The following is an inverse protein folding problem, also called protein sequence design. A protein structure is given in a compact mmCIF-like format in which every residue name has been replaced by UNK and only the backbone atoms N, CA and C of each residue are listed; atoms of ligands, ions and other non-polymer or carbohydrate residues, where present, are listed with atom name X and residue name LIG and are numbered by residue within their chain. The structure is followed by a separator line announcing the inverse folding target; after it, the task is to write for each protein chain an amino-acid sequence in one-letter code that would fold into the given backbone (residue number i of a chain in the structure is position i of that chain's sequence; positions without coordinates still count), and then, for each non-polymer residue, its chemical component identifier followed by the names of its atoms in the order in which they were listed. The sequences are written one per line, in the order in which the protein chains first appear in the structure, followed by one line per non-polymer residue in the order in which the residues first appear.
data_IF_414780475858
#
_entry.id   IF_414780475858
#
_cell.length_a   1.000
_cell.length_b   1.000
_cell.length_c   1.000
_cell.angle_alpha   90.00
_cell.angle_beta   90.00
_cell.angle_gamma   90.00
#
_symmetry.space_group_name_H-M   'P 1'
#
loop_
_entity.id
_entity.type
_entity.pdbx_description
1 polymer ?
#
# COMPACT_ATOMS: atom_id res chain seq x y z
N UNK A 1 -3.13 -14.13 0.72
CA UNK A 1 -2.03 -13.39 0.56
C UNK A 1 -1.88 -12.14 0.24
N UNK A 2 -1.82 -11.19 1.30
CA UNK A 2 -1.85 -10.03 1.38
C UNK A 2 -0.50 -9.10 1.07
N UNK A 3 -0.03 -8.55 0.53
CA UNK A 3 0.87 -8.30 -0.09
C UNK A 3 1.65 -7.17 0.76
N UNK A 4 1.35 -6.74 1.65
CA UNK A 4 1.53 -5.86 2.89
C UNK A 4 2.16 -6.73 4.31
N UNK A 5 1.73 -7.93 4.34
CA UNK A 5 1.93 -8.52 5.64
C UNK A 5 2.74 -10.01 5.08
N UNK A 6 3.13 -10.02 3.78
CA UNK A 6 4.56 -11.18 3.34
C UNK A 6 5.41 -10.20 3.31
N UNK A 7 5.41 -8.96 3.03
CA UNK A 7 6.53 -7.57 2.71
C UNK A 7 7.14 -7.56 4.03
N UNK A 8 6.11 -7.42 5.24
CA UNK A 8 6.37 -6.39 6.57
C UNK A 8 7.26 -5.41 6.84
N UNK A 9 7.24 -4.70 5.31
CA UNK A 9 7.48 -3.03 5.23
C UNK A 9 6.36 -2.25 4.51
N UNK A 10 6.74 -0.99 4.85
CA UNK A 10 6.29 -0.14 3.99
C UNK A 10 6.47 0.15 2.67
N UNK A 11 5.59 -0.28 1.72
CA UNK A 11 5.26 -0.10 0.25
C UNK A 11 5.11 0.92 -0.19
N UNK A 12 5.64 1.32 -1.85
CA UNK A 12 5.05 2.50 -2.51
C UNK A 12 4.13 2.03 -3.51
N UNK A 13 3.44 3.09 -3.70
CA UNK A 13 2.31 2.80 -5.00
C UNK A 13 3.10 1.91 -6.38
N UNK A 14 3.75 2.44 -6.69
CA UNK A 14 4.93 1.91 -7.36
C UNK A 14 5.13 0.26 -7.24
N UNK A 15 5.66 0.05 -5.78
CA UNK A 15 5.68 -1.42 -5.90
C UNK A 15 4.39 -2.35 -6.05
N UNK A 16 3.38 -1.80 -5.21
CA UNK A 16 1.95 -2.47 -5.47
C UNK A 16 1.58 -2.33 -6.67
N UNK A 17 1.73 -1.31 -7.92
CA UNK A 17 1.58 -1.51 -9.19
C UNK A 17 2.40 -2.85 -9.47
N UNK A 18 3.77 -3.26 -9.40
CA UNK A 18 4.72 -4.19 -10.38
C UNK A 18 4.06 -5.32 -9.29
N UNK A 19 3.43 -5.92 -8.08
CA UNK A 19 3.15 -6.70 -7.39
C UNK A 19 1.56 -6.87 -7.59
N UNK A 20 0.96 -5.90 -8.13
CA UNK A 20 -0.32 -6.31 -9.07
C UNK A 20 -0.37 -6.29 -10.26
N UNK A 21 0.73 -6.63 -10.92
CA UNK A 21 0.89 -6.62 -12.40
C UNK A 21 0.53 -5.55 -13.12
N UNK A 22 0.68 -4.08 -12.93
CA UNK A 22 -0.30 -3.11 -13.27
C UNK A 22 1.00 -2.27 -13.91
N UNK A 23 0.85 -1.84 -15.06
CA UNK A 23 1.32 -1.36 -15.71
C UNK A 23 1.86 0.38 -14.97
N UNK A 24 3.13 0.39 -14.72
CA UNK A 24 3.91 2.01 -13.86
C UNK A 24 3.29 2.89 -14.58
N UNK A 25 2.17 3.16 -15.01
CA UNK A 25 2.14 4.30 -15.87
C UNK A 25 1.13 5.63 -14.62
N UNK A 26 1.68 6.61 -15.00
CA UNK A 26 0.86 7.85 -13.91
C UNK A 26 -0.30 7.38 -13.24
N UNK A 27 -1.00 7.04 -14.45
CA UNK A 27 -2.58 7.50 -14.33
C UNK A 27 -2.80 5.93 -13.65
N UNK A 28 -2.08 4.82 -13.77
CA UNK A 28 -2.27 3.70 -12.73
C UNK A 28 -1.89 4.09 -11.22
N UNK A 29 -0.70 5.05 -10.89
CA UNK A 29 -0.04 4.94 -9.95
C UNK A 29 -1.12 5.75 -9.36
N UNK A 30 -1.72 7.03 -9.78
CA UNK A 30 -2.58 7.56 -9.17
C UNK A 30 -3.57 7.03 -8.84
N UNK A 31 -4.51 6.38 -9.68
CA UNK A 31 -5.40 5.60 -9.01
C UNK A 31 -5.27 4.15 -8.24
N UNK A 32 -3.93 3.83 -7.89
CA UNK A 32 -3.93 2.97 -6.60
C UNK A 32 -3.57 3.47 -5.46
N UNK A 33 -2.48 5.00 -5.57
CA UNK A 33 -2.67 6.08 -4.26
C UNK A 33 -4.05 6.52 -4.02
N UNK A 34 -5.17 6.90 -4.89
CA UNK A 34 -6.46 7.28 -4.30
C UNK A 34 -7.11 5.62 -3.47
N UNK A 35 -7.00 4.67 -4.32
CA UNK A 35 -7.60 3.39 -3.26
C UNK A 35 -6.61 3.32 -2.24
N UNK A 36 -5.25 3.36 -1.68
CA UNK A 36 -4.37 3.40 -0.83
C UNK A 36 -5.09 4.21 0.08
N UNK A 37 -5.03 5.70 -0.52
CA UNK A 37 -5.64 6.57 0.70
C UNK A 37 -6.96 6.55 1.19
N UNK A 38 -7.64 6.14 0.46
CA UNK A 38 -9.13 5.40 0.83
C UNK A 38 -8.86 4.54 1.91
N UNK A 39 -7.97 2.94 2.00
CA UNK A 39 -7.97 2.42 2.80
C UNK A 39 -7.35 2.77 4.30
N UNK A 40 -6.30 3.83 3.90
CA UNK A 40 -5.79 4.69 4.68
C UNK A 40 -6.96 5.41 6.11
N UNK A 41 -7.83 6.01 5.17
CA UNK A 41 -9.32 6.43 5.89
C UNK A 41 -9.91 5.94 6.45
N UNK A 42 -10.00 4.07 6.26
CA UNK A 42 -10.54 2.96 6.38
C UNK A 42 -9.75 2.82 7.70
N UNK A 43 -9.00 3.03 8.01
CA UNK A 43 -7.82 2.71 8.96
C UNK A 43 -7.22 1.56 8.72
N UNK A 44 -6.96 1.00 7.63
CA UNK A 44 -6.64 -0.73 6.98
C UNK A 44 -5.16 -0.58 6.74
N UNK A 45 -4.96 0.74 6.00
CA UNK A 45 -3.41 1.29 5.72
C UNK A 45 -2.93 2.94 6.52
N UNK A 46 -1.68 2.95 7.08
CA UNK A 46 -1.37 4.36 7.16
C UNK A 46 -0.29 4.87 5.94
N UNK A 47 -0.50 5.98 5.90
CA UNK A 47 0.49 6.80 4.95
C UNK A 47 1.67 6.97 5.91
N UNK A 48 2.69 6.43 5.79
CA UNK A 48 4.34 7.18 7.12
C UNK A 48 4.63 8.35 6.35
N UNK A 49 4.53 8.13 4.84
CA UNK A 49 4.97 9.26 4.03
C UNK A 49 4.69 9.49 2.73
N UNK A 50 4.57 10.62 2.06
CA UNK A 50 4.06 10.82 1.23
C UNK A 50 3.93 9.87 -0.08
N UNK A 51 3.24 8.79 -0.18
CA UNK A 51 3.18 7.47 -1.47
C UNK A 51 4.16 6.69 -0.95
N UNK A 52 3.95 6.31 0.33
CA UNK A 52 4.36 5.12 1.03
C UNK A 52 3.43 4.80 1.81
N UNK A 53 2.81 3.62 1.82
CA UNK A 53 2.07 2.94 2.32
C UNK A 53 2.16 1.77 3.27
N UNK A 54 1.83 1.73 4.28
CA UNK A 54 2.33 0.60 5.51
C UNK A 54 0.81 0.12 5.79
N UNK A 55 0.98 -1.41 5.96
CA UNK A 55 -0.17 -2.14 6.93
C UNK A 55 0.30 -0.94 8.71
N UNK A 56 -0.48 -0.48 9.08
CA UNK A 56 -0.71 -0.74 10.43
C UNK A 56 -0.86 -1.87 10.94
N UNK A 57 0.06 -2.02 11.96
CA UNK A 57 1.12 -3.43 12.32
C UNK A 57 -1.02 -3.73 13.00
N UNK A 58 -1.22 -4.87 12.30
CA UNK A 58 -1.54 -5.73 12.73
C UNK A 58 -0.55 -6.31 13.71
N UNK A 59 -0.39 -5.92 15.03
CA UNK A 59 0.28 -6.57 15.86
C UNK A 59 0.02 -7.85 15.98
N UNK A 60 1.25 -8.92 15.60
CA UNK A 60 0.71 -10.22 15.88
C UNK A 60 1.32 -9.86 17.47
N UNK A 61 0.55 -9.40 18.43
CA UNK A 61 0.37 -10.26 19.53
C UNK A 61 0.27 -11.27 19.69
N UNK A 62 2.22 -12.03 19.70
CA UNK A 62 2.24 -13.67 19.88
C UNK A 62 3.67 -13.62 18.61
#
# INVERSE_FOLDING_TARGET
MDVFADLGRPLRARDLCQALDLPIAKKNTENIRAKLKRLVNQGILVETEPGMFAQPRSQPNC
#
